data_IF_402704626108
#
_entry.id   IF_402704626108
#
_cell.length_a   1.000
_cell.length_b   1.000
_cell.length_c   1.000
_cell.angle_alpha   90.00
_cell.angle_beta   90.00
_cell.angle_gamma   90.00
#
_symmetry.space_group_name_H-M   'P 1'
#
loop_
_entity.id
_entity.type
_entity.pdbx_description
1 polymer ?
#
# COMPACT_ATOMS: atom_id res chain seq x y z
N UNK A 1 -1.02 -3.72 0.50
CA UNK A 1 -0.50 -3.23 1.72
C UNK A 1 0.30 -4.25 2.28
N UNK A 2 1.94 -4.53 2.26
CA UNK A 2 2.26 -5.53 2.84
C UNK A 2 2.32 -4.38 4.06
N UNK A 3 2.43 -5.31 5.29
CA UNK A 3 1.83 -4.97 6.38
C UNK A 3 3.22 -5.39 7.85
N UNK A 4 4.05 -6.50 7.34
CA UNK A 4 4.77 -6.61 8.39
C UNK A 4 5.71 -7.42 7.66
N UNK A 5 7.22 -8.03 8.53
CA UNK A 5 8.14 -7.93 7.86
C UNK A 5 8.28 -9.54 7.04
N UNK A 6 7.37 -10.76 8.09
CA UNK A 6 7.26 -11.48 6.75
C UNK A 6 6.50 -11.60 5.53
N UNK A 7 5.39 -11.04 5.60
CA UNK A 7 4.79 -10.76 4.22
C UNK A 7 5.97 -9.84 2.99
N UNK A 8 6.43 -8.77 3.75
CA UNK A 8 7.98 -7.98 3.03
C UNK A 8 8.60 -9.40 2.28
N UNK A 9 9.22 -10.10 3.19
CA UNK A 9 9.95 -11.15 2.71
C UNK A 9 9.55 -12.14 1.93
N UNK A 10 8.25 -12.55 2.27
CA UNK A 10 7.79 -12.95 0.80
C UNK A 10 7.20 -12.78 0.06
N UNK A 11 7.17 -11.55 0.01
CA UNK A 11 6.68 -10.82 -1.49
C UNK A 11 7.84 -10.17 -2.23
N UNK A 12 9.12 -10.58 -1.73
CA UNK A 12 10.67 -10.40 -2.23
C UNK A 12 10.82 -11.37 -3.02
N UNK A 13 10.48 -12.09 -2.42
CA UNK A 13 10.68 -13.59 -3.18
C UNK A 13 10.46 -14.41 -4.05
N UNK A 14 8.93 -13.83 -4.18
CA UNK A 14 7.78 -13.70 -5.08
C UNK A 14 8.06 -12.95 -6.14
N UNK A 15 8.34 -11.91 -5.79
CA UNK A 15 9.18 -10.96 -7.40
C UNK A 15 10.13 -11.08 -7.79
N UNK A 16 11.01 -12.04 -7.50
CA UNK A 16 12.11 -12.97 -8.10
C UNK A 16 12.15 -14.19 -8.92
N UNK A 17 10.77 -14.98 -8.38
CA UNK A 17 10.57 -16.41 -8.60
C UNK A 17 9.77 -15.48 -9.82
N UNK A 18 8.74 -14.65 -10.34
CA UNK A 18 8.08 -14.28 -11.03
C UNK A 18 8.49 -13.32 -12.25
N UNK A 19 9.56 -12.56 -11.88
CA UNK A 19 10.84 -12.45 -12.58
C UNK A 19 11.53 -13.49 -13.66
N UNK A 20 11.67 -14.13 -13.30
CA UNK A 20 12.28 -15.67 -13.35
C UNK A 20 11.19 -16.17 -14.97
N UNK A 21 9.97 -16.26 -14.28
CA UNK A 21 8.46 -16.98 -15.38
C UNK A 21 8.64 -16.43 -16.18
N UNK A 22 8.80 -14.94 -15.88
CA UNK A 22 8.31 -13.92 -16.79
C UNK A 22 9.00 -13.77 -18.46
N UNK A 23 10.75 -13.95 -17.82
CA UNK A 23 11.36 -13.88 -18.56
C UNK A 23 11.64 -15.71 -19.42
N UNK A 24 11.52 -16.53 -18.90
CA UNK A 24 11.03 -17.64 -19.36
C UNK A 24 9.61 -18.16 -20.42
N UNK A 25 8.71 -17.09 -20.12
CA UNK A 25 7.86 -16.74 -20.92
C UNK A 25 8.00 -16.22 -22.37
N UNK A 26 8.89 -14.64 -22.10
CA UNK A 26 9.59 -14.27 -22.99
C UNK A 26 10.44 -14.70 -23.98
N UNK A 27 10.68 -16.00 -23.44
CA UNK A 27 12.03 -16.71 -24.21
C UNK A 27 11.23 -17.97 -24.88
N UNK A 28 10.36 -17.98 -24.59
CA UNK A 28 9.44 -19.39 -25.68
C UNK A 28 8.47 -18.72 -26.46
N UNK A 29 8.02 -17.12 -26.18
CA UNK A 29 7.08 -16.88 -26.96
C UNK A 29 8.24 -16.33 -28.40
N UNK A 30 9.44 -15.59 -28.12
CA UNK A 30 9.95 -15.83 -29.29
C UNK A 30 10.99 -16.84 -30.27
N UNK A 31 10.77 -17.79 -29.29
CA UNK A 31 10.81 -19.13 -30.15
C UNK A 31 9.87 -19.63 -31.04
N UNK A 32 8.41 -18.75 -31.01
CA UNK A 32 7.29 -19.16 -31.97
C UNK A 32 6.99 -18.62 -32.75
N UNK A 33 8.38 -18.07 -33.72
CA UNK A 33 8.54 -17.49 -35.00
C UNK A 33 7.31 -16.14 -35.05
N UNK A 34 7.05 -15.51 -33.72
CA UNK A 34 6.35 -14.47 -33.38
C UNK A 34 7.26 -12.85 -33.67
N UNK A 35 6.72 -11.69 -34.02
CA UNK A 35 7.50 -10.53 -34.51
C UNK A 35 7.43 -10.10 -32.76
N UNK A 36 8.30 -9.29 -32.63
CA UNK A 36 8.75 -8.87 -31.48
C UNK A 36 7.40 -7.93 -31.13
N UNK A 37 6.90 -7.28 -31.54
CA UNK A 37 6.11 -6.51 -31.54
C UNK A 37 4.78 -7.47 -30.93
N UNK A 38 4.26 -8.43 -31.33
CA UNK A 38 3.61 -9.28 -31.11
C UNK A 38 3.70 -10.14 -29.44
N UNK A 39 5.36 -10.40 -29.26
CA UNK A 39 5.79 -10.84 -28.09
C UNK A 39 5.54 -9.80 -27.43
N UNK A 40 5.98 -8.42 -27.80
CA UNK A 40 5.58 -7.03 -26.48
C UNK A 40 4.15 -7.10 -26.17
N UNK A 41 3.26 -6.90 -26.93
CA UNK A 41 1.74 -7.23 -26.65
C UNK A 41 1.36 -8.29 -26.26
N UNK A 42 1.62 -9.48 -26.40
CA UNK A 42 1.49 -10.60 -25.26
C UNK A 42 1.98 -10.42 -23.72
N UNK A 43 3.08 -10.10 -23.55
CA UNK A 43 4.03 -9.76 -22.61
C UNK A 43 3.37 -8.72 -21.74
N UNK A 44 2.47 -7.57 -22.55
CA UNK A 44 2.30 -6.45 -21.75
C UNK A 44 1.28 -6.83 -20.25
N UNK A 45 0.19 -7.48 -20.27
CA UNK A 45 -0.11 -7.71 -19.26
C UNK A 45 0.42 -8.01 -17.24
N UNK A 46 1.26 -8.81 -18.22
CA UNK A 46 1.97 -9.70 -17.08
C UNK A 46 3.44 -8.77 -16.37
N UNK A 47 3.72 -8.28 -17.40
CA UNK A 47 4.78 -6.90 -16.94
C UNK A 47 4.25 -5.51 -16.21
N UNK A 48 3.10 -5.20 -16.64
CA UNK A 48 2.14 -4.35 -15.36
C UNK A 48 1.97 -5.21 -14.49
N UNK A 49 1.28 -6.45 -14.24
CA UNK A 49 0.72 -6.94 -13.17
C UNK A 49 2.13 -6.87 -12.24
N UNK A 50 3.40 -7.35 -12.74
CA UNK A 50 4.42 -7.55 -12.12
C UNK A 50 4.92 -5.76 -11.60
N UNK A 51 5.05 -5.26 -12.50
CA UNK A 51 5.28 -3.54 -12.11
C UNK A 51 4.68 -2.86 -10.52
N UNK A 52 2.87 -3.62 -10.85
CA UNK A 52 2.26 -3.12 -9.61
C UNK A 52 2.74 -3.76 -8.85
N UNK A 53 3.02 -5.53 -8.09
CA UNK A 53 3.14 -6.21 -6.95
C UNK A 53 4.87 -5.24 -6.66
N UNK A 54 6.12 -5.01 -7.32
CA UNK A 54 6.74 -4.48 -6.97
C UNK A 54 7.00 -2.97 -6.47
N UNK A 55 5.93 -2.13 -7.03
CA UNK A 55 5.54 -0.56 -6.19
C UNK A 55 4.88 -0.90 -4.65
N UNK A 56 4.25 -2.74 -4.35
CA UNK A 56 4.01 -2.53 -3.40
C UNK A 56 4.85 -2.78 -2.43
N UNK A 57 5.94 -3.69 -2.74
CA UNK A 57 7.59 -3.36 -1.67
C UNK A 57 8.26 -2.37 -1.64
N UNK A 58 8.63 -1.49 -3.35
CA UNK A 58 8.83 -0.53 -3.02
C UNK A 58 7.87 0.94 -1.66
N UNK A 59 6.76 0.68 -2.08
CA UNK A 59 6.21 1.31 -0.98
C UNK A 59 6.40 0.89 0.82
N UNK A 60 6.25 -0.46 0.68
CA UNK A 60 6.95 -0.65 2.30
C UNK A 60 7.81 -0.06 2.47
N UNK A 61 9.34 -0.26 1.48
CA UNK A 61 10.36 0.70 1.94
C UNK A 61 10.70 1.96 1.87
N UNK A 62 9.53 2.69 1.84
CA UNK A 62 9.44 4.41 2.12
C UNK A 62 8.59 4.45 3.11
N UNK A 63 7.72 3.71 3.45
CA UNK A 63 7.25 3.57 4.87
C UNK A 63 8.22 3.56 5.88
N UNK A 64 9.11 2.44 5.88
CA UNK A 64 10.24 1.83 7.01
C UNK A 64 10.96 3.32 6.75
N UNK A 65 11.28 4.35 6.27
CA UNK A 65 12.12 5.42 5.70
C UNK A 65 11.31 6.55 6.43
N UNK A 66 10.08 6.48 6.92
CA UNK A 66 9.51 7.31 7.34
C UNK A 66 8.92 8.21 6.36
N UNK A 67 9.16 7.76 5.41
CA UNK A 67 8.13 8.41 4.13
C UNK A 67 6.86 8.03 4.04
N UNK A 68 5.99 9.14 4.48
CA UNK A 68 4.31 9.11 4.25
C UNK A 68 3.42 9.79 3.71
N UNK A 69 2.16 9.07 2.94
CA UNK A 69 1.20 10.02 2.42
C UNK A 69 0.55 11.11 3.09
N UNK A 70 0.28 12.04 2.76
CA UNK A 70 -0.73 13.08 3.36
C UNK A 70 -2.31 12.28 3.22
N UNK A 71 -3.30 11.77 4.24
CA UNK A 71 -4.41 11.57 4.29
C UNK A 71 -5.15 12.56 4.49
N UNK A 72 -5.98 12.25 3.21
CA UNK A 72 -7.29 13.70 2.85
C UNK A 72 -8.40 13.14 3.60
N UNK A 73 -9.22 13.68 4.49
CA UNK A 73 -10.37 13.47 5.28
C UNK A 73 -10.68 12.32 5.75
N UNK A 74 -9.59 12.29 6.58
CA UNK A 74 -9.19 10.59 7.38
C UNK A 74 -9.36 9.01 6.45
N UNK A 75 -9.44 9.25 5.43
CA UNK A 75 -9.50 8.58 4.07
C UNK A 75 -8.37 7.83 4.08
N UNK A 76 -8.00 6.69 4.56
CA UNK A 76 -6.42 5.92 4.76
C UNK A 76 -5.70 5.92 5.87
N UNK A 77 -6.61 6.39 7.38
CA UNK A 77 -6.00 6.48 8.16
C UNK A 77 -5.76 5.32 9.16
N UNK A 78 -6.27 4.38 8.59
CA UNK A 78 -5.91 2.70 9.33
C UNK A 78 -4.53 2.57 8.73
N UNK A 79 -4.40 3.07 7.18
CA UNK A 79 -2.87 2.28 6.62
C UNK A 79 -2.02 3.53 7.33
N UNK A 80 -2.31 4.51 7.80
CA UNK A 80 -1.11 5.35 8.16
C UNK A 80 -1.08 4.92 9.27
N UNK A 81 -1.91 4.54 10.47
CA UNK A 81 -1.89 3.43 11.63
C UNK A 81 -0.75 2.33 11.61
N UNK A 82 -0.83 1.70 10.36
CA UNK A 82 0.09 0.98 10.14
C UNK A 82 1.42 1.01 9.67
N UNK A 83 1.07 2.41 9.37
CA UNK A 83 2.55 2.76 8.36
C UNK A 83 3.46 3.21 9.34
N UNK A 84 2.76 3.96 10.34
CA UNK A 84 3.35 4.44 11.71
C UNK A 84 4.30 3.49 12.21
N UNK A 85 3.48 2.24 12.57
CA UNK A 85 4.22 1.05 13.30
C UNK A 85 5.58 0.41 12.33
N UNK A 86 5.11 0.25 11.28
CA UNK A 86 6.19 -0.25 10.82
C UNK A 86 7.09 0.52 10.40
N UNK A 87 7.20 2.34 10.42
CA UNK A 87 8.41 2.85 10.50
C UNK A 87 9.15 3.04 11.61
N UNK A 88 8.37 2.89 12.70
CA UNK A 88 8.89 2.75 14.26
C UNK A 88 9.87 1.36 14.79
N UNK A 89 9.58 0.18 13.67
CA UNK A 89 9.37 -0.95 13.65
C UNK A 89 9.27 -1.72 14.76
N UNK A 90 8.00 -1.12 15.71
CA UNK A 90 6.77 -2.26 16.16
C UNK A 90 6.30 -3.51 15.60
N UNK A 91 6.37 -4.71 16.13
CA UNK A 91 5.53 -5.50 15.52
C UNK A 91 4.40 -5.59 16.26
N UNK A 92 3.00 -6.52 15.34
CA UNK A 92 1.89 -6.44 15.41
C UNK A 92 2.02 -6.73 16.89
N UNK A 93 2.82 -7.85 17.46
CA UNK A 93 2.68 -8.52 18.97
C UNK A 93 3.21 -7.29 19.66
N UNK A 94 4.25 -6.58 19.61
CA UNK A 94 4.57 -5.45 21.12
C UNK A 94 3.44 -3.87 20.50
N UNK A 95 3.09 -4.33 19.54
CA UNK A 95 1.42 -3.12 19.76
C UNK A 95 0.20 -3.55 20.05
N UNK A 96 0.13 -4.89 20.07
CA UNK A 96 -0.96 -5.52 21.08
C UNK A 96 -0.56 -5.33 22.55
N UNK A 97 0.48 -5.82 22.94
CA UNK A 97 1.06 -5.93 24.03
C UNK A 97 0.51 -3.90 24.54
N UNK A 98 1.16 -3.34 24.06
CA UNK A 98 0.90 -1.83 24.40
C UNK A 98 -0.13 -1.54 24.59
N UNK A 99 -1.10 -2.32 23.46
CA UNK A 99 -2.93 -1.96 23.72
C UNK A 99 -3.80 -2.42 25.02
N UNK A 100 -2.89 -3.43 25.07
CA UNK A 100 -3.51 -4.62 26.29
C UNK A 100 -4.37 -5.54 25.58
N UNK A 101 -4.26 -6.05 24.20
CA UNK A 101 -4.93 -6.83 23.18
C UNK A 101 -4.23 -8.22 22.84
N UNK A 102 -4.51 -8.98 22.63
CA UNK A 102 -4.30 -10.21 22.05
C UNK A 102 -3.43 -9.87 20.58
N UNK A 103 -2.91 -10.29 20.23
CA UNK A 103 -2.04 -10.28 18.78
C UNK A 103 -2.72 -10.32 18.00
N UNK A 104 -3.70 -11.43 17.82
CA UNK A 104 -4.52 -11.75 16.25
C UNK A 104 -5.98 -10.84 16.45
N UNK A 105 -5.75 -9.16 17.65
CA UNK A 105 -7.14 -8.41 16.95
C UNK A 105 -5.96 -7.72 16.42
N UNK A 106 -5.15 -7.28 16.71
CA UNK A 106 -4.10 -6.14 15.73
C UNK A 106 -3.76 -6.97 14.80
N UNK A 107 -3.42 -8.35 14.58
CA UNK A 107 -3.57 -8.80 13.36
C UNK A 107 -4.57 -8.52 12.35
N UNK A 108 -5.89 -8.81 12.82
CA UNK A 108 -7.28 -8.97 12.11
C UNK A 108 -7.52 -7.32 11.75
N UNK A 109 -7.35 -6.40 12.70
CA UNK A 109 -7.85 -5.23 12.49
C UNK A 109 -6.78 -4.42 11.72
N UNK A 110 -5.36 -4.84 11.57
CA UNK A 110 -4.47 -4.58 10.40
C UNK A 110 -4.83 -4.99 8.82
N UNK A 111 -5.76 -6.30 8.94
CA UNK A 111 -6.08 -6.85 7.65
C UNK A 111 -7.17 -5.90 7.05
N UNK A 112 -7.90 -5.87 7.66
CA UNK A 112 -9.21 -5.13 7.76
C UNK A 112 -8.62 -3.23 7.19
N UNK A 113 -7.27 -3.21 7.35
CA UNK A 113 -6.98 -1.65 7.17
C UNK A 113 -7.75 -0.75 7.92
N UNK A 114 -8.12 -1.26 9.51
CA UNK A 114 -9.31 -1.09 10.43
C UNK A 114 -10.13 -0.60 9.99
N UNK A 115 -10.84 -0.99 9.16
CA UNK A 115 -11.66 0.04 8.55
C UNK A 115 -13.11 -0.35 9.41
N UNK A 116 -13.84 1.03 10.23
CA UNK A 116 -14.92 0.41 11.31
C UNK A 116 -14.61 0.90 12.55
N UNK A 117 -13.04 1.17 12.46
CA UNK A 117 -12.77 1.15 14.08
C UNK A 117 -13.14 3.21 14.78
N UNK A 118 -13.10 3.28 15.73
CA UNK A 118 -13.71 4.33 16.00
C UNK A 118 -12.17 5.26 16.29
N UNK A 119 -12.81 6.48 16.18
CA UNK A 119 -11.78 7.73 16.78
C UNK A 119 -10.91 7.26 17.72
N UNK A 120 -11.96 6.84 18.97
CA UNK A 120 -11.19 6.43 20.23
C UNK A 120 -10.19 5.08 19.93
N UNK A 121 -10.10 4.39 19.36
CA UNK A 121 -9.27 3.19 18.43
C UNK A 121 -8.16 3.48 18.47
N UNK A 122 -8.59 4.55 17.24
CA UNK A 122 -7.34 5.18 16.60
C UNK A 122 -6.60 6.05 17.37
N UNK A 123 -6.98 6.91 18.38
CA UNK A 123 -6.52 7.43 19.60
C UNK A 123 -5.22 6.33 20.69
N UNK A 124 -5.90 5.63 21.07
CA UNK A 124 -5.21 4.50 21.51
C UNK A 124 -4.03 4.15 20.75
N UNK A 125 -4.36 3.54 19.44
CA UNK A 125 -3.37 2.89 19.02
C UNK A 125 -2.00 4.12 18.69
N UNK A 126 -2.20 5.32 18.66
CA UNK A 126 -1.42 6.75 18.08
C UNK A 126 -0.84 6.91 19.27
N UNK A 127 -1.25 6.80 20.63
CA UNK A 127 -1.17 6.90 21.86
C UNK A 127 0.17 5.59 22.09
N UNK A 128 -0.29 4.38 22.06
CA UNK A 128 0.82 3.43 21.94
C UNK A 128 2.01 3.53 20.88
N UNK A 129 1.79 4.22 20.28
CA UNK A 129 3.24 4.31 19.13
C UNK A 129 3.71 5.35 19.35
N UNK A 130 3.30 6.55 20.59
CA UNK A 130 3.38 7.85 20.95
C UNK A 130 3.95 8.43 19.60
N UNK A 131 2.65 8.55 18.79
CA UNK A 131 2.53 9.37 17.44
C UNK A 131 1.63 10.62 18.43
N UNK A 132 1.79 12.02 17.76
CA UNK A 132 0.91 13.05 17.74
C UNK A 132 1.02 13.32 16.28
N UNK A 133 -0.86 13.04 15.76
CA UNK A 133 -1.33 13.36 14.79
C UNK A 133 -1.71 14.65 14.87
N UNK A 134 -1.08 15.48 13.85
CA UNK A 134 -1.74 16.88 13.81
C UNK A 134 -2.19 16.91 12.50
N UNK A 135 -3.52 17.53 12.04
CA UNK A 135 -4.75 17.81 11.06
C UNK A 135 -4.66 19.15 11.00
N UNK A 136 -4.71 19.44 9.27
CA UNK A 136 -4.97 20.97 9.21
C UNK A 136 -6.44 21.04 8.26
N UNK A 137 -7.01 22.20 8.38
CA UNK A 137 -8.10 22.37 7.55
C UNK A 137 -7.98 23.37 6.75
N UNK A 138 -8.61 22.92 5.38
CA UNK A 138 -8.32 23.64 4.26
C UNK A 138 -9.56 23.92 3.55
N UNK A 139 -9.89 25.30 3.25
CA UNK A 139 -11.12 25.18 2.49
C UNK A 139 -11.15 24.89 1.12
N UNK A 140 -11.97 23.90 0.91
CA UNK A 140 -11.90 23.97 -0.85
C UNK A 140 -12.71 24.97 -1.73
N UNK A 141 -11.64 25.70 -2.63
CA UNK A 141 -12.50 26.25 -3.51
C UNK A 141 -13.02 25.21 -4.64
N UNK A 142 -14.47 25.94 -5.12
CA UNK A 142 -15.03 24.77 -5.93
C UNK A 142 -14.69 25.61 -7.28
N UNK A 143 -14.10 24.89 -7.97
CA UNK A 143 -13.97 25.20 -9.10
C UNK A 143 -15.45 25.63 -10.02
N UNK A 144 -15.66 26.72 -9.68
CA UNK A 144 -17.02 27.33 -10.93
C UNK A 144 -16.90 26.46 -12.24
N UNK A 145 -17.28 25.33 -12.53
CA UNK A 145 -17.46 24.59 -13.57
C UNK A 145 -18.18 25.74 -14.44
N UNK A 146 -17.26 26.32 -15.54
CA UNK A 146 -17.60 25.85 -16.93
C UNK A 146 -19.29 25.96 -16.85
N UNK A 147 -19.72 27.39 -17.27
CA UNK A 147 -21.47 27.60 -17.71
C UNK A 147 -21.03 28.87 -19.17
N UNK A 148 -20.59 28.29 -20.44
CA UNK A 148 -20.61 28.99 -21.39
C UNK A 148 -19.91 27.98 -22.48
N UNK A 149 -21.00 28.36 -23.71
CA UNK A 149 -21.74 27.87 -24.87
C UNK A 149 -22.31 26.97 -25.07
N UNK A 150 -23.66 26.62 -24.83
CA UNK A 150 -24.54 26.55 -26.27
C UNK A 150 -25.83 27.31 -26.43
N UNK A 151 -25.46 28.21 -27.23
CA UNK A 151 -26.10 29.04 -28.00
C UNK A 151 -25.97 29.10 -29.47
N UNK A 152 -26.70 27.66 -30.20
CA UNK A 152 -26.38 27.80 -31.59
C UNK A 152 -27.89 28.04 -31.57
#
# INVERSE_FOLDING_TARGET
MIRNEAEYQEAVQRIEQEAERIEAQRQALESMDLTQEEVERAMGPIRSFHEQFKEEVTSYERLKRGEFEEVENFYGVGRLLIALRIAQGISQRDLAKRLGVHESQVSRDERNEYHGATLERANRILDALGVDLRTQVVRLERSQGQSESVTA
#
